data_IF_041493977247
#
_entry.id   IF_041493977247
#
_cell.length_a   1.000
_cell.length_b   1.000
_cell.length_c   1.000
_cell.angle_alpha   90.00
_cell.angle_beta   90.00
_cell.angle_gamma   90.00
#
_symmetry.space_group_name_H-M   'P 1'
#
loop_
_entity.id
_entity.type
_entity.pdbx_description
1 polymer ?
#
# COMPACT_ATOMS: atom_id res chain seq x y z
N UNK A 1 11.04 2.77 57.21
CA UNK A 1 11.06 4.03 56.79
C UNK A 1 12.32 3.35 55.06
N UNK A 2 13.06 1.92 55.47
CA UNK A 2 13.83 1.74 54.18
C UNK A 2 13.45 0.72 52.98
N UNK A 3 12.22 0.23 53.13
CA UNK A 3 11.60 -0.78 52.49
C UNK A 3 10.62 0.69 51.27
N UNK A 4 10.32 1.34 51.80
CA UNK A 4 9.58 2.69 50.51
C UNK A 4 10.91 2.78 49.30
N UNK A 5 11.99 2.91 49.98
CA UNK A 5 13.07 3.75 48.94
C UNK A 5 13.61 2.94 47.99
N UNK A 6 13.60 1.61 47.65
CA UNK A 6 13.90 0.84 46.62
C UNK A 6 12.88 0.55 45.51
N UNK A 7 11.73 0.76 45.87
CA UNK A 7 10.51 0.13 44.66
C UNK A 7 10.89 1.10 43.58
N UNK A 8 11.35 2.44 43.25
CA UNK A 8 11.55 3.45 42.74
C UNK A 8 12.54 2.93 41.23
N UNK A 9 13.65 2.87 41.63
CA UNK A 9 14.18 2.47 40.38
C UNK A 9 14.16 1.53 39.37
N UNK A 10 13.59 0.42 39.73
CA UNK A 10 12.77 -1.02 39.48
C UNK A 10 11.16 -0.72 38.69
N UNK A 11 10.66 0.05 39.12
CA UNK A 11 9.40 0.61 38.36
C UNK A 11 9.53 1.25 37.19
N UNK A 12 10.68 1.98 37.05
CA UNK A 12 10.76 3.60 36.24
C UNK A 12 11.76 2.47 34.94
N UNK A 13 12.39 1.54 35.24
CA UNK A 13 13.15 0.47 34.04
C UNK A 13 12.22 -0.47 33.85
N UNK A 14 11.24 -1.17 34.53
CA UNK A 14 9.95 -2.00 33.83
C UNK A 14 9.63 -0.87 32.91
N UNK A 15 8.90 0.58 33.13
CA UNK A 15 8.42 1.61 32.10
C UNK A 15 9.08 1.56 30.39
N UNK A 16 10.70 1.92 31.33
CA UNK A 16 10.88 2.09 29.77
C UNK A 16 11.29 0.72 28.61
N UNK A 17 11.63 -0.20 29.80
CA UNK A 17 11.75 -1.71 28.70
C UNK A 17 10.62 -2.20 28.12
N UNK A 18 9.11 -1.45 29.26
CA UNK A 18 8.00 -1.96 28.31
C UNK A 18 7.57 -1.06 26.66
N UNK A 19 8.10 0.30 27.25
CA UNK A 19 7.93 1.28 26.07
C UNK A 19 8.73 1.20 24.97
N UNK A 20 9.96 0.55 25.07
CA UNK A 20 11.41 0.47 24.36
C UNK A 20 10.51 -1.34 23.35
N UNK A 21 9.95 -2.26 23.92
CA UNK A 21 9.81 -3.30 23.69
C UNK A 21 8.76 -3.21 22.38
N UNK A 22 7.51 -1.86 23.04
CA UNK A 22 6.32 -1.44 22.32
C UNK A 22 7.08 -0.69 20.99
N UNK A 23 7.71 0.13 20.99
CA UNK A 23 8.13 0.55 20.23
C UNK A 23 8.85 -0.21 18.82
N UNK A 24 10.23 -1.06 19.28
CA UNK A 24 10.46 -2.02 18.60
C UNK A 24 9.58 -2.81 17.69
N UNK A 25 8.10 -3.24 18.46
CA UNK A 25 6.99 -4.40 18.27
C UNK A 25 6.70 -3.69 16.63
N UNK A 26 6.15 -2.51 16.82
CA UNK A 26 5.49 -1.21 16.32
C UNK A 26 6.57 -1.08 15.23
N UNK A 27 7.73 -1.06 15.17
CA UNK A 27 9.07 -1.08 14.02
C UNK A 27 8.99 -2.34 13.00
N UNK A 28 8.78 -3.64 14.33
CA UNK A 28 9.04 -4.50 12.91
C UNK A 28 7.50 -4.82 12.00
N UNK A 29 6.85 -4.58 12.62
CA UNK A 29 4.96 -4.83 12.03
C UNK A 29 5.19 -3.90 11.58
N UNK A 30 5.54 -2.69 10.81
CA UNK A 30 5.43 -1.97 9.98
C UNK A 30 6.34 -2.24 8.76
N UNK A 31 7.51 -2.53 9.11
CA UNK A 31 8.40 -3.39 8.24
C UNK A 31 7.97 -4.47 7.73
N UNK A 32 7.53 -5.35 8.52
CA UNK A 32 6.86 -6.78 7.59
C UNK A 32 5.23 -7.04 7.14
N UNK A 33 4.31 -5.67 7.72
CA UNK A 33 3.14 -5.69 7.24
C UNK A 33 2.97 -4.29 6.52
N UNK A 34 1.82 -4.51 5.11
CA UNK A 34 1.53 -3.60 4.58
C UNK A 34 0.97 -2.37 5.59
N UNK A 35 1.11 -0.79 5.12
CA UNK A 35 0.36 -0.21 6.23
C UNK A 35 -0.84 0.02 6.07
N UNK A 36 -1.40 0.37 7.73
CA UNK A 36 -2.64 0.29 8.16
C UNK A 36 -3.59 1.22 6.79
N UNK A 37 -2.68 2.21 6.74
CA UNK A 37 -3.65 3.28 5.75
C UNK A 37 -2.66 3.58 4.23
N UNK A 38 -3.07 2.74 3.38
CA UNK A 38 -2.35 3.04 1.70
C UNK A 38 -2.85 3.69 1.43
N UNK A 39 -2.27 5.15 0.97
CA UNK A 39 -2.28 6.49 0.40
C UNK A 39 -1.97 6.55 -0.96
N UNK A 40 -1.12 5.25 -1.43
CA UNK A 40 -0.66 5.30 -2.54
C UNK A 40 -1.78 5.45 -4.26
N UNK A 41 -1.50 5.66 -4.82
CA UNK A 41 -2.51 5.45 -6.10
C UNK A 41 -2.88 4.13 -6.40
N UNK A 42 -2.34 3.49 -6.12
CA UNK A 42 -2.87 1.90 -6.60
C UNK A 42 -3.24 0.76 -4.85
N UNK A 43 -4.06 2.02 -4.10
CA UNK A 43 -4.72 0.78 -3.13
C UNK A 43 -5.38 -0.48 -2.90
N UNK A 44 -5.48 -1.08 -2.40
CA UNK A 44 -6.20 -2.38 -2.39
C UNK A 44 -7.65 -1.40 -2.69
N UNK A 45 -8.46 -2.24 -3.19
CA UNK A 45 -9.54 -2.52 -3.93
C UNK A 45 -9.97 -1.25 -4.61
N UNK A 46 -8.69 -0.49 -5.34
CA UNK A 46 -8.97 0.47 -6.60
C UNK A 46 -8.94 -0.96 -7.81
N UNK A 47 -9.37 -0.43 -8.74
CA UNK A 47 -9.43 -0.85 -10.06
C UNK A 47 -8.56 0.01 -11.27
N UNK A 48 -7.85 -0.74 -11.87
CA UNK A 48 -6.93 0.02 -12.46
C UNK A 48 -7.30 -0.11 -14.10
N UNK A 49 -7.24 1.03 -14.59
CA UNK A 49 -7.49 0.85 -15.69
C UNK A 49 -6.28 1.67 -16.95
N UNK A 50 -6.27 1.15 -18.10
CA UNK A 50 -5.05 1.24 -18.69
C UNK A 50 -5.05 2.54 -19.05
N UNK A 51 -3.64 2.95 -19.23
CA UNK A 51 -3.73 4.53 -20.06
C UNK A 51 -4.37 4.70 -21.56
N UNK A 52 -4.85 5.76 -21.71
CA UNK A 52 -5.49 6.15 -23.02
C UNK A 52 -4.33 5.91 -23.90
N UNK A 53 -4.49 5.35 -25.26
CA UNK A 53 -3.55 5.20 -26.28
C UNK A 53 -2.95 7.21 -26.34
N UNK A 54 -2.02 7.30 -26.38
CA UNK A 54 -1.39 8.94 -26.74
C UNK A 54 -1.71 9.34 -27.93
N UNK A 55 -2.51 8.72 -28.51
CA UNK A 55 -3.21 9.56 -29.67
C UNK A 55 -4.36 10.25 -29.47
N UNK A 56 -4.63 10.35 -27.96
CA UNK A 56 -5.97 11.28 -27.65
C UNK A 56 -5.28 12.16 -26.85
N UNK A 57 -4.91 13.49 -27.67
CA UNK A 57 -4.85 14.65 -26.91
C UNK A 57 -5.77 14.63 -26.38
N UNK A 58 -6.36 14.30 -24.96
CA UNK A 58 -7.15 14.98 -24.19
C UNK A 58 -6.98 16.19 -23.73
N UNK A 59 -7.96 16.81 -24.46
CA UNK A 59 -7.85 18.19 -23.64
C UNK A 59 -8.40 18.33 -22.51
N UNK A 60 -8.07 18.64 -21.54
CA UNK A 60 -8.00 18.54 -19.64
C UNK A 60 -8.54 19.52 -19.27
N UNK A 61 -10.08 19.67 -19.55
CA UNK A 61 -10.81 20.78 -19.01
C UNK A 61 -11.04 20.70 -17.20
N UNK A 62 -10.35 21.97 -16.97
CA UNK A 62 -10.40 21.88 -15.68
C UNK A 62 -11.39 23.03 -15.17
N UNK A 63 -12.19 23.11 -14.98
CA UNK A 63 -13.13 23.36 -13.90
C UNK A 63 -13.24 23.85 -12.16
N UNK A 64 -13.30 25.01 -12.35
CA UNK A 64 -13.29 25.69 -10.51
C UNK A 64 -14.48 25.60 -10.36
N UNK A 65 -15.12 25.32 -8.88
CA UNK A 65 -16.22 25.49 -8.37
C UNK A 65 -15.93 26.65 -7.47
N UNK A 66 -17.28 27.37 -7.57
CA UNK A 66 -16.89 28.59 -6.30
C UNK A 66 -18.35 28.21 -6.05
N UNK A 67 -18.02 29.33 -4.57
CA UNK A 67 -19.28 29.33 -3.57
C UNK A 67 -19.47 30.92 -3.50
N UNK A 68 -20.89 31.23 -4.07
CA UNK A 68 -21.24 32.44 -3.09
C UNK A 68 -22.95 31.90 -2.73
N UNK A 69 -23.19 32.78 -1.57
CA UNK A 69 -24.45 32.78 -0.92
C UNK A 69 -24.95 31.46 -0.50
N UNK A 70 -24.15 30.13 0.02
CA UNK A 70 -24.65 29.17 -0.05
C UNK A 70 -25.06 27.96 -1.75
N UNK A 71 -24.61 29.18 -2.63
CA UNK A 71 -24.97 28.27 -4.14
C UNK A 71 -23.60 27.84 -5.05
N UNK A 72 -22.82 26.85 -5.27
CA UNK A 72 -22.21 26.45 -5.88
C UNK A 72 -22.43 25.80 -7.15
N UNK A 73 -20.90 26.58 -8.32
CA UNK A 73 -21.37 26.47 -9.61
C UNK A 73 -20.24 26.49 -10.14
N UNK A 74 -19.92 26.06 -10.98
CA UNK A 74 -18.64 25.48 -12.06
C UNK A 74 -18.13 26.46 -12.92
N UNK A 75 -16.83 26.95 -13.08
CA UNK A 75 -16.48 27.79 -13.66
C UNK A 75 -14.85 27.40 -14.59
N UNK A 76 -14.78 27.95 -15.91
CA UNK A 76 -13.34 27.78 -16.46
C UNK A 76 -12.88 28.84 -16.65
N UNK A 77 -11.34 28.20 -16.71
CA UNK A 77 -10.20 29.37 -16.73
C UNK A 77 -10.43 30.68 -17.19
N UNK A 78 -11.09 30.40 -18.68
CA UNK A 78 -11.58 31.78 -19.29
C UNK A 78 -12.58 32.83 -19.23
N UNK A 79 -13.26 31.77 -18.11
CA UNK A 79 -14.63 32.92 -17.85
C UNK A 79 -14.91 32.61 -16.45
N UNK A 80 -13.65 33.25 -15.31
CA UNK A 80 -13.45 33.26 -14.05
C UNK A 80 -14.79 34.23 -13.51
N UNK A 81 -15.45 33.83 -12.14
CA UNK A 81 -16.27 35.01 -11.51
C UNK A 81 -15.65 36.04 -11.12
N UNK A 82 -16.32 36.93 -10.46
CA UNK A 82 -15.66 38.40 -9.67
C UNK A 82 -15.28 37.92 -8.28
N UNK A 83 -14.45 38.60 -7.64
CA UNK A 83 -13.96 38.71 -6.75
C UNK A 83 -14.68 38.42 -5.40
N UNK A 84 -16.40 38.74 -5.47
CA UNK A 84 -17.44 38.40 -4.46
C UNK A 84 -17.56 36.82 -4.53
N UNK A 85 -16.90 36.00 -4.81
CA UNK A 85 -17.05 34.29 -4.89
C UNK A 85 -16.14 33.73 -4.29
N UNK A 86 -16.12 32.88 -3.71
CA UNK A 86 -15.15 32.09 -3.01
C UNK A 86 -15.14 30.88 -3.19
N UNK A 87 -13.43 30.86 -4.02
CA UNK A 87 -13.29 29.66 -4.39
C UNK A 87 -13.37 27.99 -3.80
N UNK A 88 -13.75 26.94 -3.58
CA UNK A 88 -13.76 25.63 -3.02
C UNK A 88 -13.42 24.95 -3.59
N UNK A 89 -13.13 24.61 -4.73
CA UNK A 89 -12.14 23.05 -5.29
C UNK A 89 -12.38 23.30 -6.69
N UNK A 90 -11.11 22.81 -7.16
CA UNK A 90 -11.01 22.54 -8.59
C UNK A 90 -11.24 21.23 -8.89
N UNK A 91 -11.73 21.00 -10.35
CA UNK A 91 -12.51 19.64 -10.88
C UNK A 91 -11.54 19.49 -12.18
N UNK A 92 -10.68 18.67 -12.53
CA UNK A 92 -9.96 18.38 -13.83
C UNK A 92 -10.67 17.05 -14.10
N UNK A 93 -11.45 16.95 -15.07
CA UNK A 93 -12.39 15.90 -15.54
C UNK A 93 -11.67 15.74 -16.96
N UNK A 94 -11.33 14.31 -17.60
CA UNK A 94 -10.91 14.15 -19.02
C UNK A 94 -12.04 14.19 -19.32
N UNK A 95 -12.17 14.75 -21.28
CA UNK A 95 -13.05 14.62 -22.37
C UNK A 95 -13.65 12.85 -22.16
N UNK A 96 -14.50 12.57 -21.48
CA UNK A 96 -15.13 11.30 -21.30
C UNK A 96 -16.37 11.00 -20.59
N UNK A 97 -16.09 11.80 -19.12
CA UNK A 97 -17.67 11.03 -18.18
C UNK A 97 -17.05 10.18 -17.31
N UNK A 98 -15.85 9.36 -17.76
CA UNK A 98 -15.22 8.31 -16.67
C UNK A 98 -13.74 9.36 -16.59
N UNK A 99 -13.95 9.67 -14.70
CA UNK A 99 -13.25 10.23 -13.63
C UNK A 99 -12.02 9.64 -13.89
N UNK A 100 -10.96 9.30 -15.07
CA UNK A 100 -9.59 9.09 -14.92
C UNK A 100 -8.84 9.98 -13.92
N UNK A 101 -8.45 9.32 -12.57
CA UNK A 101 -7.72 10.01 -11.46
C UNK A 101 -6.16 9.96 -12.48
N UNK A 102 -5.70 11.06 -12.44
CA UNK A 102 -4.40 11.35 -12.96
C UNK A 102 -3.11 10.56 -12.58
N UNK A 103 -3.34 9.78 -11.73
CA UNK A 103 -2.46 8.51 -11.20
C UNK A 103 -2.47 7.55 -12.03
N UNK A 104 -4.01 6.86 -12.87
CA UNK A 104 -4.08 5.79 -13.31
C UNK A 104 -3.69 5.90 -14.84
N UNK A 105 -3.09 7.68 -15.67
CA UNK A 105 -2.60 7.67 -16.87
C UNK A 105 -0.88 6.75 -16.23
N UNK A 106 -0.74 6.86 -15.59
CA UNK A 106 0.79 6.47 -15.52
C UNK A 106 1.31 4.72 -15.28
N UNK A 107 0.05 4.06 -15.27
CA UNK A 107 0.01 2.71 -15.32
C UNK A 107 0.23 2.03 -16.32
N UNK A 108 1.40 1.75 -16.95
CA UNK A 108 2.13 1.34 -17.77
C UNK A 108 3.05 -0.36 -18.13
N UNK A 109 2.78 -1.35 -18.27
CA UNK A 109 4.10 -2.31 -18.21
C UNK A 109 4.20 -2.69 -19.89
N UNK A 110 5.44 -2.86 -20.00
CA UNK A 110 6.08 -3.36 -21.18
C UNK A 110 6.27 -4.81 -21.56
N UNK A 111 6.12 -5.22 -22.46
CA UNK A 111 7.03 -6.85 -22.74
C UNK A 111 8.67 -6.49 -22.77
N UNK A 112 9.61 -7.61 -22.54
CA UNK A 112 11.19 -7.41 -23.05
C UNK A 112 11.21 -7.34 -24.50
N UNK A 113 10.04 -6.97 -25.46
CA UNK A 113 10.26 -6.45 -26.78
C UNK A 113 10.28 -4.85 -26.86
N UNK A 114 9.62 -4.29 -25.72
CA UNK A 114 8.54 -3.04 -25.38
C UNK A 114 7.28 -2.78 -25.97
N UNK A 115 6.94 -3.44 -26.35
CA UNK A 115 5.20 -3.87 -26.87
C UNK A 115 4.62 -3.12 -25.50
N UNK A 116 3.46 -2.57 -25.56
CA UNK A 116 3.15 -2.53 -24.41
C UNK A 116 1.82 -3.55 -24.25
N UNK A 117 1.88 -4.24 -23.16
CA UNK A 117 0.73 -5.27 -22.56
C UNK A 117 -0.33 -4.89 -21.43
N UNK A 118 -0.30 -3.90 -21.12
CA UNK A 118 -0.99 -3.39 -19.90
C UNK A 118 -2.33 -3.59 -19.92
N UNK A 119 -2.89 -3.55 -21.23
CA UNK A 119 -4.33 -4.16 -21.29
C UNK A 119 -4.98 -5.70 -20.93
N UNK A 120 -3.26 -6.19 -21.69
CA UNK A 120 -3.83 -7.66 -21.38
C UNK A 120 -3.36 -7.88 -20.04
N UNK A 121 -2.64 -8.04 -19.05
CA UNK A 121 -2.23 -7.86 -18.03
C UNK A 121 -3.48 -7.25 -17.14
N UNK A 122 -4.06 -6.79 -17.11
CA UNK A 122 -5.07 -5.84 -16.29
C UNK A 122 -6.62 -6.94 -16.56
N UNK A 123 -6.33 -7.30 -18.20
CA UNK A 123 -7.93 -7.97 -18.52
C UNK A 123 -7.88 -9.64 -17.72
N UNK A 124 -6.55 -9.83 -17.12
CA UNK A 124 -6.27 -11.47 -16.73
C UNK A 124 -7.13 -11.58 -15.19
N UNK A 125 -7.56 -12.37 -14.61
CA UNK A 125 -8.58 -12.95 -13.85
C UNK A 125 -7.28 -14.07 -13.18
N UNK A 126 -7.24 -13.75 -11.30
CA UNK A 126 -6.37 -14.64 -10.75
C UNK A 126 -5.10 -14.38 -10.88
N UNK A 127 -4.83 -13.26 -11.36
CA UNK A 127 -2.94 -12.50 -11.82
C UNK A 127 -2.15 -12.41 -10.33
N UNK A 128 -1.13 -12.58 -10.28
CA UNK A 128 -0.53 -12.12 -9.39
C UNK A 128 0.88 -11.73 -9.96
N UNK A 129 1.24 -10.60 -9.85
CA UNK A 129 2.04 -9.82 -10.16
C UNK A 129 3.56 -9.54 -8.93
N UNK A 130 4.44 -10.18 -9.27
CA UNK A 130 6.04 -9.54 -8.40
C UNK A 130 6.60 -8.47 -8.74
N UNK A 131 6.14 -7.45 -7.98
CA UNK A 131 7.08 -6.03 -8.44
C UNK A 131 8.19 -5.95 -8.05
N UNK A 132 9.14 -5.82 -8.99
CA UNK A 132 10.55 -6.13 -9.16
C UNK A 132 11.66 -4.62 -9.52
N UNK A 133 11.46 -3.24 -8.64
CA UNK A 133 11.66 -2.27 -9.20
C UNK A 133 13.01 -1.54 -9.16
N UNK A 134 14.17 -2.58 -8.72
CA UNK A 134 15.25 -2.66 -8.76
C UNK A 134 16.12 -4.33 -8.65
N UNK A 135 16.02 -4.84 -10.13
CA UNK A 135 16.28 -6.26 -10.31
C UNK A 135 17.73 -6.75 -9.94
N UNK A 136 18.86 -5.28 -10.16
CA UNK A 136 20.06 -5.86 -9.76
C UNK A 136 20.56 -6.19 -8.33
N UNK A 137 19.93 -5.15 -7.54
CA UNK A 137 19.67 -4.89 -6.35
C UNK A 137 18.90 -6.77 -5.55
N UNK A 138 18.07 -6.83 -6.12
CA UNK A 138 16.82 -8.13 -5.91
C UNK A 138 18.04 -9.32 -5.84
N UNK A 139 18.16 -9.58 -6.78
CA UNK A 139 18.98 -10.91 -7.58
C UNK A 139 20.55 -10.65 -6.87
N UNK A 140 21.28 -9.76 -6.67
CA UNK A 140 22.47 -9.48 -5.83
C UNK A 140 21.92 -10.35 -4.59
N UNK A 141 20.98 -10.37 -3.75
CA UNK A 141 20.51 -10.06 -2.41
C UNK A 141 20.13 -11.39 -2.20
N UNK A 142 19.15 -12.23 -2.91
CA UNK A 142 17.91 -12.46 -3.21
C UNK A 142 18.43 -14.08 -3.94
N UNK A 143 18.90 -13.57 -5.30
CA UNK A 143 18.96 -15.02 -6.06
C UNK A 143 17.48 -14.26 -6.99
N UNK A 144 17.68 -15.71 -7.80
CA UNK A 144 16.41 -16.11 -8.75
C UNK A 144 15.37 -16.94 -8.23
N UNK A 145 15.81 -17.87 -7.37
CA UNK A 145 14.74 -18.66 -6.99
C UNK A 145 13.63 -18.53 -6.00
N UNK A 146 13.52 -16.86 -5.64
CA UNK A 146 12.20 -16.76 -4.92
C UNK A 146 11.06 -16.49 -6.08
N UNK A 147 11.73 -16.12 -7.43
CA UNK A 147 10.92 -15.45 -8.12
C UNK A 147 10.42 -16.88 -8.97
N UNK A 148 11.23 -17.78 -9.28
CA UNK A 148 10.42 -19.36 -9.32
C UNK A 148 9.49 -19.82 -8.15
N UNK A 149 9.63 -19.84 -6.99
CA UNK A 149 9.14 -20.72 -6.12
C UNK A 149 7.73 -20.15 -6.10
N UNK A 150 7.74 -18.71 -6.29
CA UNK A 150 6.82 -17.61 -5.71
C UNK A 150 5.20 -18.12 -7.50
N UNK A 151 6.26 -18.26 -8.19
CA UNK A 151 5.47 -18.67 -9.82
C UNK A 151 4.73 -20.00 -9.44
N UNK A 152 5.79 -21.03 -9.12
CA UNK A 152 5.06 -22.12 -8.28
C UNK A 152 3.73 -22.55 -7.50
N UNK A 153 4.05 -21.48 -6.49
CA UNK A 153 2.66 -21.01 -5.73
C UNK A 153 1.90 -20.64 -5.85
N UNK A 154 1.97 -19.53 -6.69
CA UNK A 154 0.75 -19.24 -7.43
C UNK A 154 0.18 -20.40 -8.88
N UNK A 155 1.07 -21.22 -9.42
CA UNK A 155 0.07 -22.03 -10.12
C UNK A 155 -0.34 -22.84 -9.45
N UNK A 156 0.04 -23.58 -8.08
CA UNK A 156 -0.43 -24.46 -7.57
C UNK A 156 -1.61 -23.86 -7.43
N UNK A 157 -1.87 -22.86 -6.83
CA UNK A 157 -2.74 -22.27 -6.40
C UNK A 157 -4.15 -21.75 -7.38
N UNK A 158 -4.21 -22.42 -8.55
CA UNK A 158 -4.85 -22.11 -9.49
C UNK A 158 -4.66 -20.38 -10.06
N UNK A 159 -3.67 -19.70 -9.98
CA UNK A 159 -3.41 -18.36 -10.55
C UNK A 159 -2.28 -18.10 -11.27
N UNK A 160 -2.30 -16.96 -12.62
CA UNK A 160 -1.61 -16.95 -13.39
C UNK A 160 -0.31 -16.06 -12.64
N UNK A 161 0.79 -15.63 -12.92
CA UNK A 161 2.56 -15.34 -12.77
C UNK A 161 2.70 -14.34 -13.34
N UNK A 162 2.90 -12.89 -12.77
CA UNK A 162 3.55 -11.96 -14.28
C UNK A 162 4.81 -11.70 -13.12
N UNK A 163 6.22 -11.31 -13.77
CA UNK A 163 7.11 -10.70 -13.21
C UNK A 163 7.12 -9.21 -13.56
N UNK A 164 6.72 -8.28 -12.69
CA UNK A 164 7.06 -6.84 -13.57
C UNK A 164 8.38 -6.18 -13.05
N UNK A 165 9.77 -6.05 -13.54
CA UNK A 165 10.60 -5.58 -13.41
C UNK A 165 11.00 -3.91 -13.91
N UNK A 166 11.49 -3.05 -13.15
CA UNK A 166 12.76 -1.98 -13.52
C UNK A 166 13.47 -2.12 -14.53
N UNK A 167 13.96 -3.20 -15.30
CA UNK A 167 14.99 -3.25 -16.22
C UNK A 167 14.77 -5.23 -16.32
N UNK A 168 14.86 -5.34 -18.19
CA UNK A 168 14.93 -7.02 -17.56
C UNK A 168 16.08 -7.89 -17.17
N UNK A 169 14.93 -9.00 -16.41
CA UNK A 169 16.16 -9.72 -15.99
C UNK A 169 16.66 -11.12 -16.41
N UNK A 170 17.64 -11.02 -16.53
CA UNK A 170 18.41 -12.43 -17.40
C UNK A 170 18.03 -13.70 -16.18
N UNK A 171 18.07 -14.99 -16.95
CA UNK A 171 17.94 -15.90 -16.58
C UNK A 171 16.99 -16.71 -16.21
N UNK A 172 15.49 -15.85 -15.95
CA UNK A 172 14.45 -15.92 -16.01
C UNK A 172 14.35 -17.82 -16.84
N UNK A 173 12.94 -18.51 -16.26
CA UNK A 173 12.64 -19.48 -16.76
C UNK A 173 11.49 -18.93 -17.73
N UNK A 174 11.85 -19.63 -19.00
CA UNK A 174 10.44 -19.17 -20.71
C UNK A 174 9.35 -19.32 -19.97
N UNK A 175 9.03 -20.00 -18.90
CA UNK A 175 7.31 -20.21 -18.64
C UNK A 175 6.89 -18.87 -17.60
N UNK A 176 8.04 -18.32 -17.50
CA UNK A 176 7.60 -17.02 -16.23
C UNK A 176 7.13 -15.70 -17.71
N UNK A 177 6.10 -15.68 -17.16
CA UNK A 177 5.52 -14.30 -18.26
C UNK A 177 6.23 -12.81 -17.06
N UNK A 178 7.15 -12.14 -18.09
CA UNK A 178 7.71 -11.12 -17.53
C UNK A 178 7.42 -10.04 -18.42
N UNK A 179 7.17 -8.86 -17.37
CA UNK A 179 7.42 -7.03 -18.40
C UNK A 179 8.30 -6.21 -17.74
N UNK A 180 8.28 -5.28 -18.06
CA UNK A 180 8.82 -4.17 -17.57
C UNK A 180 8.11 -2.98 -17.40
N UNK A 181 8.42 -2.60 -16.38
CA UNK A 181 7.58 -0.74 -16.20
C UNK A 181 8.54 0.12 -15.37
N UNK A 182 7.96 1.18 -15.41
CA UNK A 182 8.57 2.24 -14.81
C UNK A 182 9.13 2.64 -13.43
N UNK A 183 10.04 2.69 -12.76
CA UNK A 183 10.76 2.09 -11.30
C UNK A 183 9.40 2.89 -10.30
N UNK A 184 9.26 4.33 -10.55
CA UNK A 184 7.82 4.85 -9.70
C UNK A 184 6.94 4.42 -9.70
N UNK A 185 6.40 3.28 -10.66
CA UNK A 185 5.05 3.05 -10.88
C UNK A 185 5.19 1.87 -10.32
N UNK A 186 6.44 1.18 -10.15
CA UNK A 186 6.60 -0.33 -9.55
C UNK A 186 6.98 -0.09 -7.95
N UNK A 187 7.59 0.94 -7.48
CA UNK A 187 7.93 1.28 -6.21
C UNK A 187 6.32 1.57 -5.50
N UNK A 188 5.54 2.23 -6.22
CA UNK A 188 3.95 2.96 -5.82
C UNK A 188 3.11 1.75 -5.73
N UNK A 189 3.16 0.85 -6.61
CA UNK A 189 2.73 0.07 -7.06
C UNK A 189 2.59 -1.60 -5.72
N UNK A 190 3.64 -1.45 -5.41
CA UNK A 190 4.54 -2.57 -4.31
C UNK A 190 5.56 -1.92 -3.73
N UNK A 191 5.06 -1.54 -2.62
CA UNK A 191 6.43 -0.69 -1.88
C UNK A 191 7.98 -1.93 -1.38
N UNK A 192 7.41 -2.69 -1.77
CA UNK A 192 8.65 -4.18 -1.30
C UNK A 192 9.31 -4.43 -2.56
N UNK A 193 10.37 -4.63 -2.19
CA UNK A 193 11.31 -4.59 -3.46
C UNK A 193 10.95 -6.53 -4.23
N UNK A 194 10.24 -7.06 -5.11
CA UNK A 194 9.74 -8.18 -4.78
C UNK A 194 8.13 -8.76 -4.32
N UNK A 195 8.03 -7.53 -3.92
CA UNK A 195 6.41 -7.75 -3.05
C UNK A 195 5.31 -8.57 -3.74
N UNK A 196 4.23 -9.28 -4.09
CA UNK A 196 3.76 -9.95 -4.49
C UNK A 196 2.01 -8.75 -4.94
N UNK A 197 1.26 -8.32 -5.62
CA UNK A 197 0.10 -7.71 -6.00
C UNK A 197 -1.05 -8.64 -6.75
N UNK A 198 -1.80 -9.38 -5.68
CA UNK A 198 -3.21 -9.94 -6.32
C UNK A 198 -3.69 -9.34 -6.95
N UNK A 199 -3.81 -9.25 -8.56
CA UNK A 199 -4.61 -8.51 -9.23
C UNK A 199 -5.95 -9.17 -10.08
N UNK A 200 -7.51 -8.93 -10.18
CA UNK A 200 -8.19 -9.69 -11.13
C UNK A 200 -9.35 -8.64 -11.55
N UNK A 201 -9.26 -9.11 -12.92
CA UNK A 201 -9.70 -7.96 -13.93
C UNK A 201 -9.20 -6.65 -13.35
N UNK A 202 -8.46 -6.14 -13.32
CA UNK A 202 -7.81 -4.78 -13.50
C UNK A 202 -7.93 -4.24 -11.16
N UNK A 203 -8.80 -5.11 -11.11
CA UNK A 203 -8.87 -4.69 -9.23
C UNK A 203 -7.46 -5.11 -8.50
N UNK A 204 -7.33 -4.57 -7.56
CA UNK A 204 -6.30 -4.78 -6.58
C UNK A 204 -7.05 -5.25 -5.61
N UNK A 205 -7.07 -6.78 -5.24
CA UNK A 205 -7.52 -7.49 -4.52
C UNK A 205 -6.54 -7.78 -3.47
N UNK A 206 -5.24 -7.73 -3.24
CA UNK A 206 -4.25 -7.80 -2.01
C UNK A 206 -2.86 -7.68 -2.24
N UNK A 207 -1.94 -7.19 -1.19
CA UNK A 207 -0.66 -6.96 -1.70
C UNK A 207 -0.22 -7.79 -0.42
N UNK A 208 1.49 -8.02 -0.99
CA UNK A 208 1.86 -8.86 0.16
C UNK A 208 4.27 -8.01 0.33
N UNK A 209 4.06 -7.54 0.86
CA UNK A 209 5.50 -7.40 1.11
C UNK A 209 6.06 -8.41 0.96
N UNK A 210 7.42 -8.46 -0.27
CA UNK A 210 8.51 -9.59 -0.41
C UNK A 210 8.85 -10.91 1.23
N UNK A 211 8.55 -10.78 1.82
CA UNK A 211 9.10 -11.51 3.36
C UNK A 211 7.58 -12.11 3.63
N UNK A 212 6.58 -11.63 3.30
CA UNK A 212 5.46 -12.18 3.54
C UNK A 212 4.89 -12.91 2.06
N UNK A 213 4.80 -13.05 0.83
CA UNK A 213 4.90 -13.77 -0.10
C UNK A 213 5.45 -14.85 -0.27
N UNK A 214 6.60 -14.67 0.12
CA UNK A 214 7.51 -15.86 0.16
C UNK A 214 7.59 -17.25 1.21
N UNK A 215 6.75 -17.04 2.07
CA UNK A 215 6.12 -17.97 3.02
C UNK A 215 5.94 -19.23 2.29
N UNK A 216 5.58 -20.32 3.19
CA UNK A 216 5.34 -21.57 2.52
C UNK A 216 3.88 -21.51 2.73
N UNK A 217 3.01 -21.04 3.42
CA UNK A 217 1.80 -21.38 4.13
C UNK A 217 1.01 -20.17 3.33
N UNK A 218 1.50 -19.38 2.08
CA UNK A 218 0.77 -18.23 1.69
C UNK A 218 -0.37 -18.51 0.85
N UNK A 219 -1.30 -18.31 1.12
CA UNK A 219 -2.62 -18.40 0.44
C UNK A 219 -3.06 -17.31 -0.51
N UNK A 220 -2.86 -17.06 -1.56
CA UNK A 220 -2.86 -16.05 -2.92
C UNK A 220 -4.28 -15.81 -2.90
N UNK A 221 -4.52 -17.25 -3.34
CA UNK A 221 -6.18 -17.18 -3.98
C UNK A 221 -7.20 -17.28 -2.79
N UNK A 222 -7.40 -16.71 -1.33
CA UNK A 222 -7.99 -16.92 -0.19
C UNK A 222 -8.85 -15.46 -0.26
N UNK A 223 -9.71 -15.25 -1.31
CA UNK A 223 -10.58 -14.01 -1.30
C UNK A 223 -11.66 -13.66 -0.11
N UNK A 224 -12.00 -14.72 0.37
CA UNK A 224 -13.20 -14.81 1.37
C UNK A 224 -12.76 -15.06 2.78
N UNK A 225 -11.26 -15.60 2.85
CA UNK A 225 -10.71 -15.99 3.91
C UNK A 225 -9.27 -14.94 3.94
N UNK A 226 -8.99 -14.31 3.61
CA UNK A 226 -7.63 -12.94 4.08
C UNK A 226 -8.29 -11.94 4.22
N UNK A 227 -9.83 -11.48 3.62
CA UNK A 227 -10.10 -9.91 4.46
C UNK A 227 -10.70 -10.22 5.64
N UNK A 228 -11.49 -11.93 5.44
CA UNK A 228 -12.20 -11.97 6.95
C UNK A 228 -10.84 -12.45 8.14
N UNK A 229 -9.85 -12.55 7.72
CA UNK A 229 -8.61 -13.05 8.76
C UNK A 229 -7.77 -11.94 8.26
N UNK A 230 -7.84 -11.22 7.82
CA UNK A 230 -6.63 -9.77 8.13
C UNK A 230 -7.89 -8.58 8.25
N UNK A 231 -9.14 -9.15 8.74
CA UNK A 231 -9.78 -8.08 9.12
C UNK A 231 -10.24 -8.69 10.86
N UNK A 232 -10.10 -9.90 11.30
CA UNK A 232 -9.68 -10.71 12.59
C UNK A 232 -8.50 -10.44 12.97
N UNK A 233 -7.57 -10.20 12.16
CA UNK A 233 -5.99 -9.80 12.61
C UNK A 233 -5.83 -8.26 12.95
N UNK A 234 -6.77 -7.56 12.24
CA UNK A 234 -6.29 -6.32 12.27
C UNK A 234 -7.60 -5.65 13.25
N UNK A 235 -8.69 -6.53 13.25
CA UNK A 235 -9.56 -6.27 14.63
C UNK A 235 -8.78 -6.63 16.19
N UNK A 236 -8.25 -7.54 15.54
CA UNK A 236 -7.62 -8.35 16.80
C UNK A 236 -5.68 -7.68 17.10
N UNK A 237 -5.41 -7.03 16.42
CA UNK A 237 -4.30 -6.28 16.39
C UNK A 237 -4.59 -4.65 17.05
N UNK A 238 -5.53 -4.50 16.35
CA UNK A 238 -6.56 -2.80 16.30
C UNK A 238 -6.78 -3.10 18.19
N UNK A 239 -7.31 -3.84 18.53
CA UNK A 239 -8.04 -4.49 20.00
C UNK A 239 -6.84 -4.45 21.03
N UNK A 240 -5.46 -4.93 19.94
CA UNK A 240 -4.07 -5.26 21.21
C UNK A 240 -3.64 -4.04 20.91
N UNK A 241 -3.55 -2.60 19.79
CA UNK A 241 -3.04 -1.51 20.32
C UNK A 241 -3.80 -1.13 21.19
N UNK A 242 -5.00 -1.06 21.33
CA UNK A 242 -6.19 -0.08 22.10
C UNK A 242 -5.95 -0.68 23.19
N UNK A 243 -5.84 -1.66 23.62
CA UNK A 243 -5.44 -2.61 24.78
C UNK A 243 -4.17 -2.12 25.75
N UNK A 244 -2.97 -1.72 24.43
CA UNK A 244 -1.61 -1.69 25.02
C UNK A 244 -1.87 -0.08 25.12
N UNK A 245 -2.25 0.71 24.39
CA UNK A 245 -2.61 2.35 24.54
C UNK A 245 -3.34 2.30 25.92
N UNK A 246 -4.74 1.47 26.81
CA UNK A 246 -5.29 1.53 27.32
C UNK A 246 -4.54 1.50 28.41
N UNK A 247 -3.66 0.33 28.49
CA UNK A 247 -2.67 -0.08 29.10
C UNK A 247 -1.46 0.42 30.08
N UNK A 248 -1.11 1.41 29.04
CA UNK A 248 -0.10 2.94 29.17
C UNK A 248 -0.96 3.74 29.30
N UNK A 249 -2.49 4.05 29.64
CA UNK A 249 -2.57 4.95 30.24
C UNK A 249 -2.99 4.95 31.60
N UNK A 250 -3.46 3.58 31.61
CA UNK A 250 -3.59 3.23 33.14
C UNK A 250 -2.48 3.21 33.92
N UNK A 251 -0.76 2.82 33.57
CA UNK A 251 0.44 2.62 33.98
C UNK A 251 0.28 4.52 34.36
N UNK A 252 0.48 5.08 33.17
CA UNK A 252 0.87 6.72 33.55
C UNK A 252 -0.15 7.56 34.89
N UNK A 253 -1.29 7.01 34.83
CA UNK A 253 -2.20 7.40 35.64
C UNK A 253 -1.65 7.23 37.36
N UNK A 254 -1.58 6.04 37.18
CA UNK A 254 -0.93 4.87 38.02
C UNK A 254 0.05 6.31 38.86
N UNK A 255 1.18 5.99 37.67
CA UNK A 255 2.13 7.18 38.20
C UNK A 255 1.82 8.70 38.73
N UNK A 256 1.02 9.06 37.86
CA UNK A 256 0.88 10.18 38.30
C UNK A 256 -0.23 10.59 39.66
N UNK A 257 -0.57 9.57 39.89
CA UNK A 257 -1.57 9.82 41.45
C UNK A 257 -0.86 9.44 42.33
N UNK A 258 0.45 8.85 42.39
CA UNK A 258 1.93 8.02 42.88
C UNK A 258 2.27 9.60 42.85
N UNK A 259 2.54 10.81 42.10
CA UNK A 259 3.11 11.62 42.23
C UNK A 259 2.71 13.02 43.05
N UNK A 260 1.56 12.40 42.79
CA UNK A 260 0.59 13.77 43.31
C UNK A 260 0.27 13.28 45.13
N UNK A 261 0.34 12.08 45.20
CA UNK A 261 0.24 11.58 46.97
C UNK A 261 1.59 11.75 47.61
N UNK A 262 2.67 12.67 46.99
CA UNK A 262 3.79 12.64 47.36
C UNK A 262 4.06 14.20 47.97
N UNK A 263 3.13 15.15 47.56
CA UNK A 263 3.21 16.63 47.52
C UNK A 263 2.01 16.99 48.56
N UNK A 264 1.47 16.24 49.37
CA UNK A 264 0.52 16.28 50.26
C UNK A 264 1.20 15.68 51.38
#
# INVERSE_FOLDING_TARGET
KAISQFRYPVLEWIFVALFTAMAVWMLIRTLCVAPIQESTAYRVSKEITAAPAAEAVEEYETTFIYEKDGCREPYTLDNLPDSTWTFVEAVTTGAGGAGINASDADFRLEDYAGGDITEAVLSKRQLLVMSIYHPDRFLRRKGIEPIVEMAAKAREQGMEFLVASGAPIEGLPEDIEAATGDVKLLMTFNRSNGGATYLNDGMIVRKWAFTAANQDNVNFNAENDAEMELLKTLNRQRVAIELLIFIFIVLCLAKFAVFFKKRE
#
